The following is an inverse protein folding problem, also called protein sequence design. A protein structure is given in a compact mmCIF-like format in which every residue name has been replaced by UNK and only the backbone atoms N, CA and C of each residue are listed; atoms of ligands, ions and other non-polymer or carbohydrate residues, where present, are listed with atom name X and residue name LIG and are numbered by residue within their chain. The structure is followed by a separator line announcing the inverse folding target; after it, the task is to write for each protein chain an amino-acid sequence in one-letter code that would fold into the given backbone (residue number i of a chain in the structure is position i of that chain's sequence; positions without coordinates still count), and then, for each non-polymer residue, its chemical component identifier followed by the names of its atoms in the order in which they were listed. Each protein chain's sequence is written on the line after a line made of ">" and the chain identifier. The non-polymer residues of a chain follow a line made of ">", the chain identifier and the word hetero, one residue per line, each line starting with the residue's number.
data_IF_422041768549
#
_entry.id   IF_422041768549
#
_cell.length_a   1.000
_cell.length_b   1.000
_cell.length_c   1.000
_cell.angle_alpha   90.00
_cell.angle_beta   90.00
_cell.angle_gamma   90.00
#
_symmetry.space_group_name_H-M   'P 1'
#
loop_
_entity.id
_entity.type
_entity.pdbx_description
1 polymer ?
#
# COMPACT_ATOMS: atom_id res chain seq x y z
N UNK A 1 19.90 19.92 -20.06
CA UNK A 1 18.65 20.09 -18.91
C UNK A 1 17.31 19.77 -19.33
N UNK A 2 16.79 20.15 -20.28
CA UNK A 2 15.72 19.69 -20.54
C UNK A 2 14.74 18.50 -20.28
N UNK A 3 15.67 17.44 -20.72
CA UNK A 3 15.05 16.44 -20.60
C UNK A 3 14.91 15.51 -19.01
N UNK A 4 16.67 15.88 -18.08
CA UNK A 4 15.95 15.54 -17.11
C UNK A 4 14.98 15.97 -16.27
N UNK A 5 14.61 17.35 -16.15
CA UNK A 5 13.57 17.99 -15.88
C UNK A 5 12.17 16.94 -15.79
N UNK A 6 12.05 16.20 -17.11
CA UNK A 6 11.02 15.55 -17.57
C UNK A 6 11.11 14.04 -16.78
N UNK A 7 11.85 13.82 -16.99
CA UNK A 7 12.45 12.22 -16.16
C UNK A 7 12.17 12.52 -14.68
N UNK A 8 12.68 13.36 -13.88
CA UNK A 8 12.69 13.61 -12.73
C UNK A 8 11.16 14.09 -12.22
N UNK A 9 10.34 14.94 -13.11
CA UNK A 9 8.67 15.17 -12.66
C UNK A 9 7.74 13.89 -12.59
N UNK A 10 8.26 12.86 -13.63
CA UNK A 10 7.97 11.62 -13.82
C UNK A 10 7.90 9.99 -12.78
N UNK A 11 9.82 10.66 -12.12
CA UNK A 11 9.50 10.34 -10.92
C UNK A 11 8.87 10.38 -9.77
N UNK A 12 8.90 11.76 -9.52
CA UNK A 12 8.26 12.69 -8.34
C UNK A 12 6.47 12.00 -8.77
N UNK A 13 5.90 11.88 -9.76
CA UNK A 13 4.44 11.78 -9.82
C UNK A 13 4.11 10.04 -10.07
N UNK A 14 5.35 9.14 -9.81
CA UNK A 14 5.22 7.60 -9.46
C UNK A 14 5.69 7.64 -8.23
N UNK A 15 6.37 8.34 -7.68
CA UNK A 15 6.46 8.61 -5.91
C UNK A 15 5.26 8.97 -5.43
N UNK A 16 4.55 9.90 -5.78
CA UNK A 16 3.06 10.67 -5.21
C UNK A 16 2.37 9.34 -5.24
N UNK A 17 1.92 8.87 -6.37
CA UNK A 17 1.15 7.86 -6.94
C UNK A 17 1.50 6.34 -5.87
N UNK A 18 2.64 6.28 -5.64
CA UNK A 18 2.81 5.01 -4.39
C UNK A 18 2.33 5.12 -3.22
N UNK A 19 2.92 6.77 -2.85
CA UNK A 19 2.47 7.34 -1.51
C UNK A 19 1.00 7.10 -0.95
N UNK A 20 0.16 7.59 -2.44
CA UNK A 20 -1.22 7.71 -2.28
C UNK A 20 -1.87 6.13 -2.12
N UNK A 21 -1.39 5.40 -2.99
CA UNK A 21 -1.66 3.95 -3.07
C UNK A 21 -1.20 3.04 -1.99
N UNK A 22 -0.26 3.78 -1.19
CA UNK A 22 0.46 3.01 0.54
C UNK A 22 -0.12 3.38 1.57
N UNK A 23 -0.86 5.18 1.45
CA UNK A 23 -1.95 5.35 2.41
C UNK A 23 -3.15 4.31 2.59
N UNK A 24 -3.84 4.28 1.17
CA UNK A 24 -4.86 3.59 0.83
C UNK A 24 -4.35 2.28 1.46
N UNK A 25 -3.30 1.44 1.03
CA UNK A 25 -3.66 0.29 1.54
C UNK A 25 -2.89 0.07 3.39
N UNK A 26 -2.63 0.94 3.96
CA UNK A 26 -2.52 1.15 5.38
C UNK A 26 -3.58 1.68 5.78
N UNK A 27 -4.69 2.08 5.29
CA UNK A 27 -5.57 2.77 5.71
C UNK A 27 -6.96 1.25 5.50
N UNK A 28 -6.90 0.61 4.32
CA UNK A 28 -7.25 -0.81 4.23
C UNK A 28 -6.74 -1.83 5.36
N UNK A 29 -5.73 -2.16 5.74
CA UNK A 29 -5.03 -3.10 6.67
C UNK A 29 -5.62 -2.62 7.82
N UNK A 30 -5.74 -1.27 8.56
CA UNK A 30 -6.38 -1.33 9.75
C UNK A 30 -7.70 -1.18 9.86
N UNK A 31 -8.16 -1.06 8.89
CA UNK A 31 -9.83 -1.30 8.70
C UNK A 31 -9.90 -2.91 8.74
N UNK A 32 -9.17 -3.63 8.47
CA UNK A 32 -9.04 -5.60 8.12
C UNK A 32 -8.52 -5.98 9.59
N UNK A 33 -7.74 -4.97 10.07
CA UNK A 33 -7.40 -5.69 11.15
C UNK A 33 -8.50 -5.26 12.26
N UNK A 34 -8.88 -4.03 12.47
CA UNK A 34 -10.73 -4.06 13.19
C UNK A 34 -11.48 -5.02 13.28
N UNK A 35 -11.86 -5.80 12.17
CA UNK A 35 -12.13 -7.24 11.89
C UNK A 35 -11.66 -8.44 12.92
N UNK A 36 -10.37 -8.19 12.50
CA UNK A 36 -9.80 -9.48 13.05
C UNK A 36 -9.79 -9.35 14.79
N UNK A 37 -9.13 -8.33 15.48
CA UNK A 37 -9.15 -8.21 16.75
C UNK A 37 -10.40 -8.49 17.46
N UNK A 38 -11.94 -8.35 16.41
CA UNK A 38 -12.88 -8.58 17.15
C UNK A 38 -13.17 -10.25 17.61
N UNK A 39 -12.58 -11.11 16.64
CA UNK A 39 -12.54 -12.53 16.83
C UNK A 39 -11.39 -13.12 17.22
N UNK A 40 -10.25 -12.40 17.51
CA UNK A 40 -9.01 -12.74 18.05
C UNK A 40 -9.13 -12.96 19.67
N UNK A 41 -10.22 -12.16 20.33
CA UNK A 41 -10.22 -11.77 21.53
C UNK A 41 -11.13 -13.09 22.38
N UNK A 42 -11.44 -14.07 21.53
CA UNK A 42 -12.26 -15.58 21.97
C UNK A 42 -11.47 -16.83 22.54
N UNK A 43 -10.14 -16.35 22.28
CA UNK A 43 -9.59 -17.47 21.98
C UNK A 43 -8.36 -17.04 22.76
N UNK A 44 -7.93 -18.35 23.90
CA UNK A 44 -6.71 -17.97 25.00
C UNK A 44 -5.30 -18.67 24.12
N UNK A 45 -4.72 -17.40 23.46
CA UNK A 45 -3.53 -17.27 23.11
C UNK A 45 -2.49 -17.03 24.11
N UNK A 46 -1.58 -18.10 24.26
CA UNK A 46 -0.74 -17.75 25.63
C UNK A 46 0.14 -16.46 25.24
N UNK A 47 0.55 -16.14 26.56
CA UNK A 47 1.24 -14.52 26.58
C UNK A 47 2.68 -14.14 25.76
N UNK A 48 3.11 -15.18 25.34
CA UNK A 48 4.10 -15.38 24.30
C UNK A 48 3.72 -14.58 23.25
N UNK A 49 3.03 -15.08 22.55
CA UNK A 49 1.92 -14.44 21.11
C UNK A 49 1.28 -13.24 21.49
N UNK A 50 0.49 -12.82 22.68
CA UNK A 50 0.46 -11.90 23.17
C UNK A 50 1.33 -11.07 22.52
N UNK A 51 2.89 -10.69 23.40
CA UNK A 51 4.15 -10.32 23.01
C UNK A 51 4.49 -9.81 21.79
N UNK A 52 4.51 -10.61 21.04
CA UNK A 52 4.94 -10.84 19.53
C UNK A 52 3.81 -9.94 18.64
N UNK A 53 2.27 -10.03 18.85
CA UNK A 53 1.27 -9.51 18.32
C UNK A 53 1.46 -8.07 17.36
N UNK A 54 2.35 -6.95 18.31
CA UNK A 54 2.39 -5.72 17.77
C UNK A 54 3.74 -5.48 17.01
N UNK A 55 4.79 -6.85 16.96
CA UNK A 55 5.63 -6.86 15.87
C UNK A 55 4.88 -7.47 14.45
N UNK A 56 3.41 -8.56 14.62
CA UNK A 56 3.14 -8.49 13.53
C UNK A 56 2.31 -8.02 13.10
N UNK A 57 1.64 -6.52 13.34
CA UNK A 57 0.65 -5.92 13.08
C UNK A 57 1.78 -4.74 12.48
N UNK A 58 2.75 -4.26 12.70
CA UNK A 58 3.57 -3.45 12.54
C UNK A 58 3.75 -4.39 10.79
N UNK A 59 4.35 -5.73 11.15
CA UNK A 59 4.98 -6.30 9.77
C UNK A 59 3.63 -6.10 8.44
N UNK A 60 2.84 -6.82 9.14
CA UNK A 60 1.37 -6.33 7.94
C UNK A 60 0.79 -4.78 7.60
N UNK A 61 1.48 -4.39 8.27
CA UNK A 61 0.72 -2.63 7.87
C UNK A 61 1.76 -2.06 6.60
N UNK A 62 2.87 -2.49 7.25
CA UNK A 62 3.76 -2.46 6.28
C UNK A 62 3.85 -2.89 4.93
N UNK A 63 4.03 -4.18 4.83
CA UNK A 63 3.88 -5.17 3.90
C UNK A 63 2.35 -4.84 3.24
N UNK A 64 1.19 -4.47 3.49
CA UNK A 64 0.19 -3.85 2.92
C UNK A 64 -0.20 -2.62 2.01
N UNK A 65 0.76 -1.67 3.32
CA UNK A 65 1.41 -0.50 2.81
C UNK A 65 1.68 -0.45 1.57
N UNK A 66 3.02 -1.41 1.44
CA UNK A 66 4.44 -1.31 -0.26
C UNK A 66 3.36 -2.18 -1.09
N UNK A 67 2.45 -3.05 -0.79
CA UNK A 67 1.89 -3.94 -1.89
C UNK A 67 0.54 -2.83 -2.06
N UNK A 68 0.10 -2.18 -1.74
CA UNK A 68 -1.04 -1.04 -2.16
C UNK A 68 -0.43 0.16 -3.30
N UNK A 69 0.58 0.80 -2.66
CA UNK A 69 1.93 1.63 -3.28
C UNK A 69 2.46 1.15 -4.64
N UNK A 70 2.75 -0.29 -4.84
CA UNK A 70 3.08 -1.03 -5.90
C UNK A 70 1.84 -1.53 -7.33
N UNK A 71 0.56 -1.86 -6.36
CA UNK A 71 -0.61 -1.92 -7.25
C UNK A 71 -1.09 -0.31 -7.44
N UNK A 72 -0.85 0.54 -6.95
CA UNK A 72 -1.49 2.05 -7.40
C UNK A 72 -0.59 2.18 -8.60
N UNK A 73 1.03 2.34 -8.75
CA UNK A 73 1.65 2.81 -9.19
C UNK A 73 1.20 1.38 -10.68
N UNK A 74 0.92 0.28 -10.86
CA UNK A 74 0.73 -0.59 -11.78
C UNK A 74 -0.67 -0.29 -13.04
N UNK A 75 -1.33 0.12 -11.44
CA UNK A 75 -2.71 1.17 -12.45
C UNK A 75 -2.60 1.70 -12.50
N UNK A 76 -1.63 2.90 -12.69
CA UNK A 76 -1.57 4.14 -12.95
C UNK A 76 -1.25 4.31 -14.52
N UNK A 77 -0.17 3.23 -14.44
CA UNK A 77 0.66 2.87 -15.56
C UNK A 77 -0.11 2.07 -16.53
N UNK A 78 -0.80 1.44 -16.12
CA UNK A 78 -2.20 0.75 -16.59
C UNK A 78 -3.39 1.63 -17.50
N UNK A 79 -3.59 2.45 -16.79
CA UNK A 79 -4.38 3.59 -17.36
C UNK A 79 -3.79 4.84 -18.50
N UNK A 80 -2.83 4.87 -18.07
CA UNK A 80 -1.78 6.10 -18.96
C UNK A 80 -1.78 5.39 -20.25
N UNK A 81 -1.32 3.82 -19.95
CA UNK A 81 -1.26 2.83 -21.39
C UNK A 81 -2.55 2.94 -22.27
N UNK A 82 -3.60 2.72 -21.71
CA UNK A 82 -5.11 2.62 -22.23
C UNK A 82 -5.50 4.15 -23.04
N UNK A 83 -4.97 5.36 -22.12
CA UNK A 83 -5.37 6.60 -22.47
C UNK A 83 -4.69 6.96 -24.22
N UNK A 84 -3.47 6.12 -23.90
CA UNK A 84 -2.87 5.91 -25.19
C UNK A 84 -3.69 5.18 -26.29
N UNK A 85 -3.53 4.25 -26.03
CA UNK A 85 -4.05 3.88 -27.01
C UNK A 85 -6.02 4.15 -27.58
N UNK A 86 -6.48 4.91 -26.93
CA UNK A 86 -7.38 5.54 -26.71
C UNK A 86 -7.67 6.72 -27.75
N UNK A 87 -6.55 7.37 -27.75
CA UNK A 87 -6.26 7.97 -28.64
C UNK A 87 -5.60 8.04 -29.96
N UNK A 88 -5.00 6.55 -30.42
CA UNK A 88 -4.88 6.48 -31.94
C UNK A 88 -6.36 5.64 -32.47
#
# INVERSE_FOLDING_TARGET
>A
MKKFKAIFKNILKNIGVFLFGGIIGIIFSLVLMKGLLVISISKDVGLGIIALAPIFMIFWIIALGFFGGVMAIIIYQLIRFLKKYRKK
#
